data_IF_939923227383
#
_entry.id   IF_939923227383
#
_cell.length_a   1.000
_cell.length_b   1.000
_cell.length_c   1.000
_cell.angle_alpha   90.00
_cell.angle_beta   90.00
_cell.angle_gamma   90.00
#
_symmetry.space_group_name_H-M   'P 1'
#
loop_
_entity.id
_entity.type
_entity.pdbx_description
1 polymer ?
#
# COMPACT_ATOMS: atom_id res chain seq x y z
N UNK A 1 8.91 6.23 -22.88
CA UNK A 1 9.00 6.83 -20.97
C UNK A 1 8.28 6.66 -19.84
N UNK A 2 8.71 5.61 -19.40
CA UNK A 2 7.88 4.89 -18.28
C UNK A 2 8.47 5.71 -17.04
N UNK A 3 8.84 6.80 -16.68
CA UNK A 3 8.32 7.57 -15.48
C UNK A 3 7.62 7.67 -13.89
N UNK A 4 8.54 7.26 -12.95
CA UNK A 4 7.51 7.45 -11.90
C UNK A 4 6.06 6.47 -12.09
N UNK A 5 6.84 5.20 -11.53
CA UNK A 5 6.00 4.21 -10.23
C UNK A 5 5.43 5.18 -9.18
N UNK A 6 4.13 5.55 -8.96
CA UNK A 6 3.78 6.77 -8.22
C UNK A 6 3.43 5.65 -6.98
N UNK A 7 3.10 6.47 -6.10
CA UNK A 7 2.33 6.29 -4.77
C UNK A 7 1.29 5.14 -4.92
N UNK A 8 0.56 5.62 -5.97
CA UNK A 8 -0.65 4.51 -6.06
C UNK A 8 -0.59 3.17 -6.78
N UNK A 9 0.78 3.29 -7.22
CA UNK A 9 1.21 1.77 -8.35
C UNK A 9 1.66 1.14 -6.90
N UNK A 10 2.49 1.53 -5.87
CA UNK A 10 2.52 0.87 -4.51
C UNK A 10 1.44 0.57 -3.86
N UNK A 11 0.21 1.25 -3.90
CA UNK A 11 -0.80 0.94 -3.35
C UNK A 11 -1.69 0.06 -3.72
N UNK A 12 -1.86 -0.14 -4.98
CA UNK A 12 -2.16 -1.01 -6.18
C UNK A 12 -1.48 -2.61 -5.43
N UNK A 13 0.22 -2.60 -5.61
CA UNK A 13 0.60 -3.85 -5.65
C UNK A 13 0.25 -4.04 -4.07
N UNK A 14 0.55 -3.49 -3.53
CA UNK A 14 -0.04 -3.71 -1.70
C UNK A 14 -1.40 -4.78 -2.06
N UNK A 15 -2.13 -4.24 -2.61
CA UNK A 15 -3.85 -4.50 -2.39
C UNK A 15 -3.66 -5.85 -2.73
N UNK A 16 -2.94 -6.30 -3.99
CA UNK A 16 -2.74 -7.50 -4.76
C UNK A 16 -2.43 -8.65 -3.78
N UNK A 17 -1.85 -8.34 -2.62
CA UNK A 17 -1.10 -9.54 -1.83
C UNK A 17 -1.69 -9.60 -0.42
N UNK A 18 -3.30 -8.53 -0.33
CA UNK A 18 -4.17 -9.18 0.73
C UNK A 18 -5.26 -10.24 0.36
N UNK A 19 -5.22 -11.19 1.36
CA UNK A 19 -4.96 -11.06 2.72
C UNK A 19 -4.05 -12.04 2.52
N UNK A 20 -2.61 -12.54 1.53
CA UNK A 20 -1.80 -13.22 1.98
C UNK A 20 -0.55 -12.76 2.80
N UNK A 21 -0.59 -11.54 3.55
CA UNK A 21 0.14 -11.17 4.10
C UNK A 21 1.33 -10.30 4.05
N UNK A 22 1.21 -9.73 2.55
CA UNK A 22 2.19 -8.69 1.62
C UNK A 22 3.02 -9.81 0.52
N UNK A 23 3.86 -8.53 0.00
CA UNK A 23 4.74 -9.35 -0.83
C UNK A 23 6.32 -9.96 -0.05
N UNK A 24 6.59 -10.61 -1.31
CA UNK A 24 8.29 -10.87 -0.46
C UNK A 24 9.09 -9.80 -1.13
N UNK A 25 10.20 -9.85 -0.25
CA UNK A 25 11.30 -8.79 -0.66
C UNK A 25 11.71 -8.66 -2.12
N UNK A 26 11.88 -10.13 -2.83
CA UNK A 26 12.39 -10.46 -4.23
C UNK A 26 11.16 -9.53 -5.04
N UNK A 27 9.98 -9.93 -4.54
CA UNK A 27 8.75 -9.55 -5.70
C UNK A 27 8.14 -8.07 -5.93
N UNK A 28 9.11 -7.42 -4.45
CA UNK A 28 9.33 -5.81 -4.45
C UNK A 28 10.16 -5.41 -5.25
N UNK A 29 11.58 -6.06 -5.00
CA UNK A 29 12.51 -5.35 -6.06
C UNK A 29 12.24 -6.07 -7.67
N UNK A 30 11.66 -7.07 -7.48
CA UNK A 30 10.91 -6.86 -9.48
C UNK A 30 10.09 -5.92 -9.97
N UNK A 31 9.15 -6.09 -8.90
CA UNK A 31 8.15 -4.57 -9.29
C UNK A 31 8.64 -3.43 -9.46
N UNK A 32 9.64 -2.85 -8.50
CA UNK A 32 9.62 -1.27 -8.17
C UNK A 32 10.97 -1.26 -8.07
N UNK A 33 12.27 -2.04 -8.39
CA UNK A 33 13.79 -2.12 -8.00
C UNK A 33 13.93 -1.18 -6.87
N UNK A 34 13.24 -1.40 -6.00
CA UNK A 34 13.19 -0.66 -4.49
C UNK A 34 13.96 -2.12 -4.07
N UNK A 35 14.38 -1.84 -2.51
CA UNK A 35 14.53 -2.73 -1.93
C UNK A 35 13.49 -2.63 -0.66
N UNK A 36 13.05 -3.59 0.20
CA UNK A 36 11.90 -3.70 1.08
C UNK A 36 11.66 -2.75 2.12
N UNK A 37 12.62 -2.00 3.09
CA UNK A 37 12.19 -0.95 3.77
C UNK A 37 11.84 0.27 2.83
N UNK A 38 12.27 0.60 1.72
CA UNK A 38 11.71 1.73 0.98
C UNK A 38 10.36 1.48 -0.01
N UNK A 39 10.43 0.46 0.10
CA UNK A 39 8.46 0.09 -0.34
C UNK A 39 7.74 0.23 1.02
N UNK A 40 8.30 0.07 2.52
CA UNK A 40 7.33 0.13 3.93
C UNK A 40 7.14 1.67 3.69
N UNK A 41 8.54 2.44 3.61
CA UNK A 41 8.45 3.78 3.67
C UNK A 41 7.54 4.27 2.72
N UNK A 42 7.61 3.97 1.55
CA UNK A 42 6.44 4.97 0.68
C UNK A 42 5.25 4.07 0.54
N UNK A 43 4.85 2.93 0.78
CA UNK A 43 3.71 2.38 1.06
C UNK A 43 2.85 3.10 2.83
N UNK A 44 4.07 3.10 3.57
CA UNK A 44 2.90 4.16 4.82
C UNK A 44 2.68 5.38 4.19
N UNK A 45 3.70 6.20 3.46
CA UNK A 45 3.30 7.78 3.38
C UNK A 45 2.21 7.76 2.51
N UNK A 46 2.16 6.74 1.26
CA UNK A 46 0.80 6.76 0.59
C UNK A 46 -0.48 6.47 1.45
N UNK A 47 -0.60 5.52 2.13
CA UNK A 47 -1.34 5.33 3.39
C UNK A 47 -1.81 6.72 4.28
N UNK A 48 -1.00 7.26 4.69
CA UNK A 48 -0.74 8.14 5.77
C UNK A 48 -2.08 9.37 4.49
N UNK A 49 -1.10 9.63 3.34
CA UNK A 49 -1.41 10.48 2.06
C UNK A 49 -3.00 10.40 1.92
N UNK A 50 -3.92 8.94 1.67
CA UNK A 50 -4.90 8.45 1.33
C UNK A 50 -5.89 8.89 2.28
N UNK A 51 -5.84 8.08 4.04
CA UNK A 51 -6.09 8.07 4.95
C UNK A 51 -6.70 9.90 5.17
N UNK A 52 -5.57 10.80 4.95
CA UNK A 52 -5.47 12.29 5.32
C UNK A 52 -6.74 12.87 4.23
N UNK A 53 -7.03 12.50 3.02
CA UNK A 53 -7.76 12.89 1.82
C UNK A 53 -8.91 12.74 2.27
N UNK A 54 -9.63 11.35 2.88
CA UNK A 54 -10.80 10.92 3.16
C UNK A 54 -10.84 11.99 4.70
N UNK A 55 -10.42 11.88 5.42
CA UNK A 55 -10.59 12.39 6.56
C UNK A 55 -11.30 14.03 6.00
N UNK A 56 -10.81 14.76 4.83
CA UNK A 56 -10.81 16.03 4.54
C UNK A 56 -12.06 16.03 3.70
N UNK A 57 -13.16 14.78 3.26
CA UNK A 57 -14.32 14.69 2.61
C UNK A 57 -13.71 14.86 1.23
N UNK A 58 -12.96 14.68 0.71
CA UNK A 58 -12.58 14.42 -0.89
C UNK A 58 -12.84 13.27 -1.90
N UNK A 59 -13.67 12.43 -1.16
CA UNK A 59 -13.93 11.33 -1.68
C UNK A 59 -14.93 10.99 -3.43
N UNK A 60 -13.99 11.33 -4.36
CA UNK A 60 -14.24 10.72 -5.37
C UNK A 60 -15.00 9.18 -5.43
N UNK A 61 -15.85 8.90 -5.93
CA UNK A 61 -16.52 7.82 -6.17
C UNK A 61 -15.32 6.74 -6.20
N UNK A 62 -14.39 6.16 -6.80
CA UNK A 62 -13.34 5.33 -7.33
C UNK A 62 -12.47 4.78 -6.14
N UNK A 63 -13.04 5.98 -4.65
CA UNK A 63 -11.89 5.52 -3.34
C UNK A 63 -12.69 4.89 -2.91
N UNK A 64 -13.95 4.53 -2.89
CA UNK A 64 -14.70 4.07 -1.51
C UNK A 64 -14.19 1.91 -2.04
N UNK A 65 -13.60 1.58 -3.02
CA UNK A 65 -12.90 0.54 -3.10
C UNK A 65 -11.51 0.39 -2.41
N UNK A 66 -10.94 1.13 -2.51
CA UNK A 66 -9.00 1.08 -1.49
C UNK A 66 -9.48 1.37 -0.28
N UNK A 67 -10.79 2.29 0.12
CA UNK A 67 -11.15 2.41 1.28
C UNK A 67 -11.40 0.85 2.45
N UNK A 68 -11.94 0.04 2.07
CA UNK A 68 -12.10 -1.21 2.70
C UNK A 68 -11.27 -2.21 2.88
N UNK A 69 -9.93 -1.70 2.09
CA UNK A 69 -8.97 -3.02 1.66
C UNK A 69 -7.62 -1.72 2.48
N UNK A 70 -7.39 -1.01 2.31
CA UNK A 70 -6.61 0.24 3.53
C UNK A 70 -7.26 0.33 4.71
N UNK A 71 -8.63 -0.07 5.00
CA UNK A 71 -8.92 -0.26 6.42
C UNK A 71 -8.70 -1.54 6.61
N UNK A 72 -8.12 -2.84 6.26
CA UNK A 72 -7.85 -3.91 6.25
C UNK A 72 -6.47 -3.82 6.85
N UNK A 73 -5.49 -3.29 6.14
CA UNK A 73 -3.90 -3.19 6.53
C UNK A 73 -3.83 -2.03 7.75
N UNK A 74 -4.85 -1.10 8.38
CA UNK A 74 -4.81 -0.45 9.47
C UNK A 74 -5.30 -1.29 10.58
N UNK A 75 -5.87 -2.13 10.66
CA UNK A 75 -6.41 -3.04 11.58
C UNK A 75 -5.29 -4.14 12.45
N UNK A 76 -4.72 -4.74 11.15
CA UNK A 76 -3.68 -5.69 11.07
C UNK A 76 -2.53 -4.84 10.66
N UNK A 77 -1.77 -4.71 11.69
CA UNK A 77 -0.27 -3.96 11.40
C UNK A 77 0.76 -5.54 11.50
N UNK A 78 0.45 -6.09 10.71
CA UNK A 78 1.87 -7.52 10.59
C UNK A 78 1.98 -7.82 12.27
N UNK A 79 1.53 -8.82 12.55
CA UNK A 79 1.69 -9.40 13.71
C UNK A 79 2.82 -10.67 12.76
N UNK A 80 3.77 -10.24 12.24
CA UNK A 80 4.97 -11.26 11.99
C UNK A 80 6.06 -11.31 13.40
N UNK A 81 5.31 -12.55 14.17
CA UNK A 81 5.92 -12.77 15.65
C UNK A 81 6.18 -14.37 15.96
N UNK A 82 4.71 -15.34 15.66
CA UNK A 82 4.45 -16.30 16.43
C UNK A 82 3.85 -17.81 15.71
N UNK A 83 5.10 -17.87 14.80
CA UNK A 83 4.53 -19.43 14.53
C UNK A 83 6.44 -19.63 14.00
#
# INVERSE_FOLDING_TARGET
>A
MWNSLCDNDILDFALLWEPLGGPAPRDVTAAFAIDINEYERRLAAAVGFQVSQLRKGGASREFVYGLSAISALDRNPLRVGDI
#
